data_IF_529917674401
#
_entry.id   IF_529917674401
#
_cell.length_a   1.000
_cell.length_b   1.000
_cell.length_c   1.000
_cell.angle_alpha   90.00
_cell.angle_beta   90.00
_cell.angle_gamma   90.00
#
_symmetry.space_group_name_H-M   'P 1'
#
loop_
_entity.id
_entity.type
_entity.pdbx_description
1 polymer ?
#
# COMPACT_ATOMS: atom_id res chain seq x y z
N UNK A 1 21.51 17.11 -12.61
CA UNK A 1 19.92 17.05 -11.58
C UNK A 1 19.77 15.37 -11.36
N UNK A 2 18.92 15.71 -9.79
CA UNK A 2 18.54 14.45 -9.44
C UNK A 2 17.32 13.99 -10.15
N UNK A 3 17.46 12.39 -10.62
CA UNK A 3 16.43 11.70 -11.50
C UNK A 3 14.89 11.93 -10.86
N UNK A 4 14.53 11.97 -12.14
CA UNK A 4 12.85 12.45 -11.58
C UNK A 4 11.99 10.55 -11.39
N UNK A 5 11.43 10.03 -10.00
CA UNK A 5 10.93 9.15 -10.10
C UNK A 5 9.61 8.83 -10.89
N UNK A 6 9.93 8.02 -11.28
CA UNK A 6 8.86 7.48 -11.88
C UNK A 6 7.72 7.20 -11.31
N UNK A 7 6.50 7.06 -11.63
CA UNK A 7 5.27 6.51 -11.10
C UNK A 7 5.68 5.15 -10.82
N UNK A 8 5.16 4.10 -10.31
CA UNK A 8 5.47 2.57 -10.05
C UNK A 8 4.23 1.96 -10.90
N UNK A 9 4.26 1.13 -11.61
CA UNK A 9 2.76 0.87 -12.32
C UNK A 9 2.25 -0.21 -11.39
N UNK A 10 0.73 -0.07 -11.65
CA UNK A 10 -0.64 -0.76 -11.03
C UNK A 10 0.05 -2.01 -10.36
N UNK A 11 0.19 -2.73 -12.02
CA UNK A 11 0.52 -4.42 -12.23
C UNK A 11 1.94 -4.37 -11.32
N UNK A 12 3.10 -3.55 -11.07
CA UNK A 12 4.19 -3.96 -9.77
C UNK A 12 3.60 -3.59 -8.58
N UNK A 13 2.83 -2.52 -7.82
CA UNK A 13 1.90 -2.25 -6.90
C UNK A 13 1.54 -3.74 -6.50
N UNK A 14 0.86 -4.16 -7.22
CA UNK A 14 -0.33 -5.50 -6.55
C UNK A 14 0.76 -6.81 -6.58
N UNK A 15 1.51 -6.70 -7.42
CA UNK A 15 2.73 -7.40 -7.25
C UNK A 15 3.29 -7.82 -5.80
N UNK A 16 3.97 -6.76 -5.68
CA UNK A 16 4.36 -6.19 -4.40
C UNK A 16 3.12 -6.45 -3.12
N UNK A 17 2.12 -5.91 -2.80
CA UNK A 17 1.22 -6.19 -1.64
C UNK A 17 0.65 -7.47 -1.86
N UNK A 18 0.65 -8.39 -2.83
CA UNK A 18 0.12 -9.82 -2.85
C UNK A 18 1.58 -10.57 -2.05
N UNK A 19 2.44 -10.43 -3.10
CA UNK A 19 4.06 -11.06 -2.21
C UNK A 19 4.37 -11.07 -1.34
N UNK A 20 3.78 -9.76 -0.49
CA UNK A 20 4.11 -9.18 0.77
C UNK A 20 2.64 -9.68 2.20
N UNK A 21 1.62 -10.55 1.59
CA UNK A 21 0.47 -10.73 2.35
C UNK A 21 -0.38 -9.64 2.53
N UNK A 22 -0.16 -8.46 1.97
CA UNK A 22 -0.96 -7.19 2.28
C UNK A 22 -0.71 -6.84 3.86
N UNK A 23 0.51 -6.97 3.90
CA UNK A 23 1.44 -6.45 5.54
C UNK A 23 2.57 -5.66 5.29
N UNK A 24 2.10 -4.50 6.08
CA UNK A 24 3.75 -3.35 5.84
C UNK A 24 4.64 -4.00 6.66
N UNK A 25 5.71 -4.45 5.57
CA UNK A 25 6.91 -5.13 6.09
C UNK A 25 8.05 -4.12 7.68
N UNK A 26 7.20 -2.93 7.81
CA UNK A 26 8.06 -2.39 8.69
C UNK A 26 7.42 -2.56 9.72
N UNK A 27 5.95 -2.68 9.81
CA UNK A 27 5.71 -2.30 11.63
C UNK A 27 4.54 -3.69 11.56
N UNK A 28 4.79 -5.00 10.69
CA UNK A 28 4.26 -6.24 10.72
C UNK A 28 2.45 -6.28 10.68
N UNK A 29 1.85 -4.78 10.62
CA UNK A 29 0.07 -4.37 10.70
C UNK A 29 -0.04 -4.72 9.22
N UNK A 30 -1.46 -4.74 9.14
CA UNK A 30 -2.02 -5.20 7.44
C UNK A 30 -2.66 -4.07 6.89
N UNK A 31 -2.30 -4.23 6.08
CA UNK A 31 -2.38 -3.06 4.83
C UNK A 31 -3.70 -2.95 4.17
N UNK A 32 -4.29 -1.69 3.55
CA UNK A 32 -5.81 -1.95 2.99
C UNK A 32 -5.98 -1.20 1.52
N UNK A 33 -6.14 -1.59 0.91
CA UNK A 33 -6.13 -1.23 -1.24
C UNK A 33 -7.14 0.24 -0.46
N UNK A 34 -6.18 1.16 -1.15
CA UNK A 34 -6.89 2.41 -1.26
C UNK A 34 -8.12 2.66 -2.25
N UNK A 35 -7.85 1.73 -3.54
CA UNK A 35 -9.09 1.93 -4.36
C UNK A 35 -10.52 1.59 -3.58
N UNK A 36 -10.36 0.69 -2.84
CA UNK A 36 -11.75 0.22 -2.03
C UNK A 36 -12.06 0.65 -1.18
N UNK A 37 -11.18 1.60 -0.35
CA UNK A 37 -11.48 2.80 0.16
C UNK A 37 -12.49 4.15 -0.49
N UNK A 38 -11.75 4.32 -1.78
CA UNK A 38 -12.42 5.49 -2.46
C UNK A 38 -13.80 4.87 -2.96
N UNK A 39 -13.82 3.33 -3.46
CA UNK A 39 -15.65 2.80 -3.57
C UNK A 39 -16.38 3.21 -2.87
N UNK A 40 -15.97 2.51 -1.28
CA UNK A 40 -16.98 2.53 -0.26
C UNK A 40 -17.32 4.02 0.05
N UNK A 41 -16.34 5.38 -0.05
CA UNK A 41 -16.59 6.22 -0.13
C UNK A 41 -17.48 7.19 -1.08
N UNK A 42 -17.72 6.50 -2.52
CA UNK A 42 -18.25 6.94 -2.92
C UNK A 42 -19.65 6.41 -3.00
N UNK A 43 -19.83 5.19 -2.82
CA UNK A 43 -20.90 4.23 -2.23
C UNK A 43 -22.02 4.42 -1.21
N UNK A 44 -20.89 5.20 -0.23
CA UNK A 44 -21.74 5.12 1.25
C UNK A 44 -21.09 6.89 1.61
N UNK A 45 -21.22 7.74 1.14
CA UNK A 45 -20.21 9.20 1.49
C UNK A 45 -20.86 9.28 2.76
N UNK A 46 -19.78 10.16 3.47
CA UNK A 46 -19.38 10.91 5.36
C UNK A 46 -19.12 10.22 5.99
N UNK A 47 -18.88 8.64 6.10
CA UNK A 47 -18.42 7.83 6.76
C UNK A 47 -16.99 7.94 7.19
N UNK A 48 -16.11 8.82 6.17
CA UNK A 48 -14.60 8.88 6.68
C UNK A 48 -13.57 7.72 6.22
N UNK A 49 -14.42 7.62 4.64
CA UNK A 49 -13.53 6.51 4.36
C UNK A 49 -12.10 6.65 3.32
N UNK A 50 -12.79 7.93 2.83
CA UNK A 50 -11.47 8.40 2.03
C UNK A 50 -11.48 9.66 1.55
N UNK A 51 -9.99 10.34 1.38
CA UNK A 51 -9.95 11.78 1.06
C UNK A 51 -8.71 11.68 0.26
N UNK A 52 -8.52 12.42 -1.18
CA UNK A 52 -7.70 12.39 -1.84
C UNK A 52 -6.39 13.02 -1.23
N UNK A 53 -5.98 13.33 -0.37
CA UNK A 53 -5.26 14.12 1.01
C UNK A 53 -4.98 13.56 2.02
N UNK A 54 -5.61 12.79 2.41
CA UNK A 54 -5.24 12.30 3.53
C UNK A 54 -6.00 13.07 4.88
N UNK A 55 -7.30 13.81 4.94
CA UNK A 55 -7.31 15.14 5.80
C UNK A 55 -7.57 14.33 7.19
N UNK A 56 -6.80 14.07 8.22
CA UNK A 56 -7.25 13.19 9.80
C UNK A 56 -8.68 13.47 10.06
N UNK A 57 -8.92 14.92 9.64
CA UNK A 57 -10.46 15.56 9.95
C UNK A 57 -11.55 14.73 9.21
N UNK A 58 -11.51 14.17 8.38
CA UNK A 58 -12.38 13.93 7.35
C UNK A 58 -12.45 12.28 6.80
N UNK A 59 -11.13 11.60 7.15
CA UNK A 59 -10.81 10.34 7.00
C UNK A 59 -10.39 9.53 8.72
N UNK A 60 -11.55 8.13 8.82
CA UNK A 60 -10.62 6.86 9.95
C UNK A 60 -9.55 7.66 9.89
N UNK A 61 -8.98 7.19 11.38
CA UNK A 61 -7.74 7.25 11.64
C UNK A 61 -7.15 6.15 10.95
N UNK A 62 -7.50 5.05 11.30
CA UNK A 62 -6.77 3.38 10.72
C UNK A 62 -6.92 3.76 8.99
N UNK A 63 -7.76 4.15 8.28
CA UNK A 63 -8.06 3.98 7.04
C UNK A 63 -7.20 5.04 6.27
N UNK A 64 -6.48 6.01 6.74
CA UNK A 64 -5.99 7.07 6.66
C UNK A 64 -4.07 6.83 7.01
N UNK A 65 -3.78 5.98 7.88
CA UNK A 65 -2.55 5.42 8.06
C UNK A 65 -2.25 4.22 7.40
N UNK A 66 -3.05 3.40 7.58
CA UNK A 66 -3.16 1.87 7.32
C UNK A 66 -3.43 1.36 5.69
N UNK A 67 -3.61 2.60 4.86
CA UNK A 67 -3.44 2.00 2.81
C UNK A 67 -2.20 1.49 3.00
N UNK A 68 -2.44 0.62 1.78
CA UNK A 68 -1.14 0.59 1.35
C UNK A 68 -0.60 1.33 0.53
N UNK A 69 0.77 1.38 0.49
CA UNK A 69 1.70 2.13 -0.27
C UNK A 69 2.99 1.30 -1.02
N UNK A 70 3.98 1.42 -1.92
CA UNK A 70 5.21 0.78 -2.52
C UNK A 70 6.10 1.96 -1.80
N UNK A 71 7.09 1.16 -0.89
CA UNK A 71 8.44 2.07 -0.54
C UNK A 71 9.90 1.39 -1.31
N UNK A 72 10.57 1.79 -1.29
CA UNK A 72 12.06 1.63 -1.92
C UNK A 72 12.70 1.28 -0.44
N UNK A 73 13.25 -0.40 -0.36
CA UNK A 73 14.25 -0.70 0.92
C UNK A 73 15.45 -0.05 0.63
N UNK A 74 16.00 0.11 -0.54
CA UNK A 74 16.94 0.62 -0.68
C UNK A 74 16.12 2.59 -1.66
N UNK A 75 16.27 3.52 -0.91
CA UNK A 75 15.78 4.92 -1.19
C UNK A 75 16.38 5.55 -2.21
N UNK A 76 15.64 5.41 -3.11
CA UNK A 76 16.28 6.07 -4.52
C UNK A 76 17.21 7.07 -4.44
N UNK A 77 17.23 7.48 -3.65
CA UNK A 77 17.79 9.42 -3.35
C UNK A 77 19.65 8.89 -3.08
N UNK A 78 19.51 7.42 -2.80
CA UNK A 78 20.92 6.55 -2.00
C UNK A 78 21.41 5.84 -3.32
N UNK A 79 20.70 5.90 -4.43
CA UNK A 79 21.09 4.51 -5.88
C UNK A 79 20.21 3.59 -6.05
N UNK A 80 19.33 3.45 -4.99
CA UNK A 80 18.46 2.23 -5.17
C UNK A 80 17.62 1.67 -5.97
N UNK A 81 17.34 0.81 -6.50
CA UNK A 81 16.73 0.17 -8.14
C UNK A 81 14.78 0.39 -7.78
N UNK A 82 14.70 0.80 -8.99
CA UNK A 82 12.65 0.15 -9.48
C UNK A 82 12.77 -1.13 -10.02
N UNK A 83 13.54 -1.56 -9.24
CA UNK A 83 13.18 -3.26 -9.73
C UNK A 83 12.05 -3.26 -8.15
N UNK A 84 11.43 -4.34 -9.01
CA UNK A 84 10.42 -5.21 -7.45
C UNK A 84 10.91 -5.84 -6.44
N UNK A 85 12.31 -6.35 -6.70
CA UNK A 85 13.11 -6.74 -5.69
C UNK A 85 13.77 -5.91 -4.83
N UNK A 86 13.62 -4.19 -4.94
CA UNK A 86 13.89 -3.15 -4.19
C UNK A 86 12.65 -2.70 -3.49
N UNK A 87 11.34 -3.34 -4.16
CA UNK A 87 10.44 -2.78 -3.81
C UNK A 87 9.65 -3.62 -2.40
N UNK A 88 9.02 -3.12 -1.42
CA UNK A 88 7.86 -3.74 -0.24
C UNK A 88 6.88 -2.94 0.31
N UNK A 89 6.28 -3.39 0.58
CA UNK A 89 4.75 -3.01 1.17
C UNK A 89 4.89 -2.33 2.44
N UNK A 90 4.62 -1.04 2.32
CA UNK A 90 4.55 -0.24 3.64
C UNK A 90 3.38 0.41 3.97
N UNK A 91 2.87 0.36 4.86
CA UNK A 91 1.16 1.47 5.21
C UNK A 91 2.08 2.91 5.16
N UNK A 92 1.14 3.73 5.27
CA UNK A 92 0.86 5.39 5.00
C UNK A 92 1.88 5.93 5.99
N UNK A 93 1.49 5.50 7.37
CA UNK A 93 2.68 5.74 8.85
C UNK A 93 3.53 5.72 8.28
N UNK A 94 4.09 4.07 8.24
CA UNK A 94 5.44 3.66 7.96
C UNK A 94 6.23 4.40 7.07
N UNK A 95 5.50 4.60 5.80
CA UNK A 95 6.23 5.50 4.50
C UNK A 95 6.17 6.80 4.97
N UNK A 96 5.42 7.37 5.34
CA UNK A 96 5.97 8.81 6.00
C UNK A 96 6.92 8.99 6.76
N UNK A 97 6.78 8.09 8.04
CA UNK A 97 7.45 8.48 9.12
C UNK A 97 9.27 8.00 8.77
N UNK A 98 9.47 6.79 7.71
CA UNK A 98 10.46 6.48 7.15
C UNK A 98 11.31 7.45 6.12
N UNK A 99 10.89 8.48 5.71
CA UNK A 99 11.56 9.33 4.89
C UNK A 99 12.10 10.06 5.41
N UNK A 100 12.63 10.40 6.58
CA UNK A 100 13.10 11.16 7.15
C UNK A 100 14.60 10.71 7.93
N UNK A 101 14.43 9.08 7.90
CA UNK A 101 14.80 8.43 8.67
C UNK A 101 16.69 7.63 8.04
N UNK A 102 17.61 8.00 8.55
CA UNK A 102 18.87 7.54 7.56
C UNK A 102 18.85 6.07 7.57
N UNK A 103 19.12 5.93 6.59
CA UNK A 103 19.13 4.18 5.65
C UNK A 103 20.25 3.07 6.66
N UNK A 104 20.57 3.67 7.61
CA UNK A 104 21.35 3.00 8.52
C UNK A 104 20.07 2.73 10.13
N UNK A 105 19.40 3.38 10.08
CA UNK A 105 18.50 3.08 10.80
C UNK A 105 16.94 2.80 11.02
N UNK A 106 16.91 3.04 9.51
CA UNK A 106 15.03 1.99 9.03
C UNK A 106 15.46 0.51 9.51
N UNK A 107 14.34 0.12 10.27
CA UNK A 107 14.05 -1.05 10.92
C UNK A 107 13.88 -1.78 9.48
N UNK A 108 14.86 -2.75 9.25
CA UNK A 108 14.73 -3.63 7.90
C UNK A 108 13.36 -4.63 8.04
N UNK A 109 13.00 -4.30 6.82
CA UNK A 109 11.69 -5.06 6.59
C UNK A 109 11.77 -6.18 7.16
N UNK A 110 11.28 -6.53 8.23
CA UNK A 110 11.07 -8.29 9.24
C UNK A 110 10.56 -9.02 7.52
N UNK A 111 11.67 -9.59 7.00
CA UNK A 111 11.40 -10.14 6.13
C UNK A 111 10.97 -12.10 7.35
N UNK A 112 9.77 -12.45 6.88
CA UNK A 112 9.19 -13.43 6.66
C UNK A 112 7.73 -12.83 6.78
N UNK A 113 6.46 -13.34 6.44
CA UNK A 113 5.70 -13.27 6.64
C UNK A 113 4.76 -14.48 7.34
N UNK A 114 5.73 -15.20 7.95
CA UNK A 114 5.77 -15.89 9.06
C UNK A 114 5.24 -15.66 10.63
N UNK A 115 4.83 -14.28 10.56
CA UNK A 115 4.54 -13.72 11.80
C UNK A 115 3.09 -13.31 11.98
N UNK A 116 2.68 -13.14 10.61
CA UNK A 116 1.21 -12.64 10.09
C UNK A 116 0.19 -13.53 10.70
N UNK A 117 -0.72 -13.50 12.08
CA UNK A 117 -1.77 -13.77 12.44
C UNK A 117 -2.57 -13.95 11.85
N UNK A 118 -3.19 -13.08 10.86
CA UNK A 118 -3.92 -13.03 9.67
C UNK A 118 -3.80 -13.56 8.43
N UNK A 119 -4.57 -15.03 8.57
CA UNK A 119 -4.03 -15.60 7.78
C UNK A 119 -5.17 -15.64 6.11
N UNK A 120 -6.07 -14.56 5.83
CA UNK A 120 -6.63 -14.14 5.23
C UNK A 120 -6.74 -13.15 4.58
N UNK A 121 -6.02 -11.93 5.41
CA UNK A 121 -6.23 -10.66 4.86
C UNK A 121 -5.84 -10.17 3.40
N UNK A 122 -6.28 -9.78 2.33
CA UNK A 122 -6.03 -9.67 1.32
C UNK A 122 -6.59 -8.27 1.08
N UNK A 123 -6.05 -6.95 1.69
CA UNK A 123 -6.30 -5.72 1.46
C UNK A 123 -7.51 -5.46 1.28
N UNK A 124 -8.76 -5.73 1.39
CA UNK A 124 -9.83 -5.70 0.93
C UNK A 124 -10.13 -5.66 -0.58
N UNK A 125 -9.11 -6.29 -1.30
CA UNK A 125 -9.36 -6.28 -2.78
C UNK A 125 -10.09 -7.24 -3.78
N UNK A 126 -11.02 -8.40 -2.66
CA UNK A 126 -12.06 -9.28 -3.16
C UNK A 126 -12.77 -8.16 -2.98
N UNK A 127 -13.21 -7.36 -1.69
CA UNK A 127 -14.70 -6.34 -1.88
C UNK A 127 -14.65 -5.63 -3.05
N UNK A 128 -13.35 -5.30 -3.57
CA UNK A 128 -13.02 -4.29 -4.49
C UNK A 128 -13.83 -4.95 -5.77
N UNK A 129 -13.50 -6.53 -6.28
CA UNK A 129 -14.14 -6.88 -7.35
C UNK A 129 -15.44 -7.01 -7.30
N UNK A 130 -16.01 -7.04 -5.94
CA UNK A 130 -17.40 -7.53 -5.54
C UNK A 130 -18.46 -6.14 -5.93
N UNK A 131 -17.81 -5.39 -5.75
CA UNK A 131 -18.32 -3.92 -5.54
C UNK A 131 -18.36 -3.61 -6.83
N UNK A 132 -17.38 -3.39 -7.64
CA UNK A 132 -16.84 -2.70 -8.95
C UNK A 132 -17.72 -2.76 -9.75
N UNK A 133 -17.63 -2.03 -10.83
CA UNK A 133 -18.29 -3.00 -12.19
C UNK A 133 -17.26 -3.29 -13.26
N UNK A 134 -17.73 -4.59 -13.61
CA UNK A 134 -17.19 -5.80 -14.28
C UNK A 134 -15.98 -4.82 -15.40
N UNK A 135 -16.28 -3.58 -15.70
CA UNK A 135 -15.12 -3.69 -16.68
C UNK A 135 -13.82 -2.36 -16.51
N UNK A 136 -14.06 -2.48 -15.03
CA UNK A 136 -12.79 -1.56 -14.23
C UNK A 136 -11.79 -2.31 -14.20
N UNK A 137 -10.75 -1.44 -14.75
CA UNK A 137 -8.87 -1.33 -14.17
C UNK A 137 -8.39 -2.28 -13.53
N UNK A 138 -8.28 -1.90 -12.34
CA UNK A 138 -8.36 -2.56 -11.24
C UNK A 138 -9.10 -4.11 -10.98
N UNK A 139 -10.16 -4.36 -12.05
CA UNK A 139 -11.01 -5.32 -11.52
C UNK A 139 -10.17 -6.82 -12.44
N UNK A 140 -9.82 -6.17 -13.88
CA UNK A 140 -9.18 -7.01 -14.72
C UNK A 140 -7.74 -7.24 -14.18
N UNK A 141 -6.60 -6.53 -13.23
CA UNK A 141 -5.51 -6.43 -12.76
C UNK A 141 -5.63 -7.62 -11.67
N UNK A 142 -6.97 -7.37 -10.27
CA UNK A 142 -7.13 -8.07 -9.52
C UNK A 142 -7.16 -9.63 -10.09
N UNK A 143 -7.68 -9.92 -10.89
CA UNK A 143 -8.20 -11.27 -11.33
C UNK A 143 -6.54 -12.15 -12.14
N UNK A 144 -5.92 -11.44 -12.40
CA UNK A 144 -4.23 -11.93 -11.94
C UNK A 144 -3.90 -12.88 -11.34
N UNK A 145 -4.67 -12.36 -9.99
CA UNK A 145 -3.86 -13.07 -8.72
C UNK A 145 -5.14 -14.34 -8.19
#
# INVERSE_FOLDING_TARGET
MKPKRKSIPRKIQLAVWFRDNWTCKYCGTPVIFSPTLKLLNELSPNHGYYHQHGKATEMLHWFQWKWASVDHIEPFSSGGSDLIENFTTACWECNLNMNDTPVSKKLKPIRTNENSEMVNWDGLSSLYVKLSKKNDSWVKLLKEY
#
